data_IF_937830853117
#
_entry.id   IF_937830853117
#
_cell.length_a   1.000
_cell.length_b   1.000
_cell.length_c   1.000
_cell.angle_alpha   90.00
_cell.angle_beta   90.00
_cell.angle_gamma   90.00
#
_symmetry.space_group_name_H-M   'P 1'
#
loop_
_entity.id
_entity.type
_entity.pdbx_description
1 polymer ?
#
# COMPACT_ATOMS: atom_id res chain seq x y z
N UNK A 1 -10.15 -14.94 -29.45
CA UNK A 1 -11.10 -14.09 -29.48
C UNK A 1 -11.84 -14.28 -27.84
N UNK A 2 -11.10 -14.46 -26.65
CA UNK A 2 -11.78 -14.39 -25.55
C UNK A 2 -12.20 -13.52 -25.60
N UNK A 3 -14.23 -13.86 -25.06
CA UNK A 3 -15.15 -12.66 -24.75
C UNK A 3 -14.38 -12.45 -22.89
N UNK A 4 -14.04 -11.49 -22.96
CA UNK A 4 -13.93 -10.54 -21.54
C UNK A 4 -14.74 -9.81 -21.30
N UNK A 5 -16.06 -10.83 -21.28
CA UNK A 5 -17.40 -9.86 -20.48
C UNK A 5 -17.56 -10.17 -19.45
N UNK A 6 -18.36 -9.24 -18.36
CA UNK A 6 -18.38 -9.53 -16.69
C UNK A 6 -17.49 -9.00 -16.01
N UNK A 7 -16.53 -7.84 -16.23
CA UNK A 7 -16.40 -7.17 -14.88
C UNK A 7 -17.68 -6.43 -14.34
N UNK A 8 -18.41 -7.36 -13.65
CA UNK A 8 -19.17 -6.31 -12.78
C UNK A 8 -18.84 -5.32 -12.12
N UNK A 9 -18.69 -3.87 -12.64
CA UNK A 9 -18.11 -2.58 -12.01
C UNK A 9 -19.08 -1.88 -11.40
N UNK A 10 -19.78 -2.29 -9.79
CA UNK A 10 -20.58 -1.45 -9.58
C UNK A 10 -20.12 -0.07 -9.31
N UNK A 11 -20.53 0.99 -10.01
CA UNK A 11 -20.03 2.40 -9.62
C UNK A 11 -20.32 2.81 -8.08
N UNK A 12 -21.08 1.91 -7.48
CA UNK A 12 -21.17 2.78 -5.92
C UNK A 12 -19.91 1.91 -5.13
N UNK A 13 -19.39 0.83 -5.73
CA UNK A 13 -18.90 -0.05 -4.61
C UNK A 13 -17.19 0.60 -4.51
N UNK A 14 -17.31 1.03 -3.14
CA UNK A 14 -15.47 1.28 -2.92
C UNK A 14 -14.95 0.48 -3.62
N UNK A 15 -13.92 -0.17 -4.13
CA UNK A 15 -13.30 -1.14 -3.91
C UNK A 15 -12.04 -1.37 -2.98
N UNK A 16 -12.26 -2.71 -2.45
CA UNK A 16 -11.13 -2.69 -0.77
C UNK A 16 -10.61 -4.12 -1.48
N UNK A 17 -9.50 -4.04 -1.14
CA UNK A 17 -8.64 -5.17 -0.80
C UNK A 17 -8.40 -5.65 0.57
N UNK A 18 -8.70 -7.26 0.88
CA UNK A 18 -8.38 -7.93 1.95
C UNK A 18 -7.26 -9.07 1.36
N UNK A 19 -6.22 -8.77 2.47
CA UNK A 19 -5.05 -9.34 3.27
C UNK A 19 -5.31 -10.66 3.90
N UNK A 20 -4.95 -11.87 3.25
CA UNK A 20 -4.66 -13.18 4.12
C UNK A 20 -3.66 -13.85 3.81
N UNK A 21 -2.75 -14.17 5.17
CA UNK A 21 -1.50 -14.90 4.62
C UNK A 21 -2.00 -16.11 5.61
N UNK A 22 -1.78 -17.46 5.13
CA UNK A 22 -1.78 -18.88 5.74
C UNK A 22 -1.05 -19.83 5.11
N UNK A 23 -1.07 -20.84 5.71
CA UNK A 23 -0.56 -22.07 5.38
C UNK A 23 -1.18 -22.47 3.64
N UNK A 24 -0.64 -22.92 2.64
CA UNK A 24 -1.20 -23.53 1.75
C UNK A 24 -2.24 -24.98 2.01
N UNK A 25 -1.82 -25.49 3.11
CA UNK A 25 -2.63 -26.65 3.52
C UNK A 25 -4.03 -26.12 4.31
N UNK A 26 -4.17 -24.94 4.98
CA UNK A 26 -5.65 -24.62 5.71
C UNK A 26 -6.46 -24.05 4.71
N UNK A 27 -7.39 -23.81 4.32
CA UNK A 27 -8.62 -23.02 3.62
C UNK A 27 -8.66 -22.19 4.52
N UNK A 28 -8.50 -21.21 3.72
CA UNK A 28 -9.03 -19.43 4.76
C UNK A 28 -10.12 -18.33 3.88
N UNK A 29 -11.01 -17.93 4.38
CA UNK A 29 -11.75 -17.45 4.23
C UNK A 29 -11.10 -15.22 4.00
N UNK A 30 -10.46 -15.34 2.96
CA UNK A 30 -10.25 -14.12 3.70
C UNK A 30 -10.89 -12.84 4.00
N UNK A 31 -12.33 -12.78 3.43
CA UNK A 31 -13.52 -11.99 3.73
C UNK A 31 -13.90 -12.43 5.84
N UNK A 32 -13.64 -13.69 6.12
CA UNK A 32 -13.48 -13.85 7.69
C UNK A 32 -12.10 -13.39 8.34
N UNK A 33 -11.22 -12.96 7.80
CA UNK A 33 -9.59 -13.26 8.40
C UNK A 33 -8.90 -12.45 7.80
N UNK A 34 -9.47 -11.62 7.06
CA UNK A 34 -8.45 -10.78 5.97
C UNK A 34 -8.79 -9.51 6.75
N UNK A 35 -7.29 -8.49 6.27
CA UNK A 35 -6.96 -7.35 6.51
C UNK A 35 -7.28 -6.29 5.57
N UNK A 36 -8.02 -5.18 6.45
CA UNK A 36 -8.52 -4.42 4.98
C UNK A 36 -7.33 -3.25 4.43
N UNK A 37 -6.64 -3.64 3.39
CA UNK A 37 -5.74 -2.32 3.01
C UNK A 37 -6.11 -1.06 2.19
N UNK A 38 -5.85 -0.15 2.66
CA UNK A 38 -6.19 0.96 1.95
C UNK A 38 -5.58 1.42 0.75
N UNK A 39 -6.35 1.94 -0.80
CA UNK A 39 -5.72 1.72 -1.28
C UNK A 39 -4.75 3.66 -2.07
N UNK A 40 -3.80 3.05 -2.90
CA UNK A 40 -2.72 4.35 -2.75
C UNK A 40 -1.66 4.08 -1.71
N UNK A 41 -1.61 3.63 -1.10
CA UNK A 41 -0.54 3.21 0.38
C UNK A 41 0.14 2.12 -0.03
N UNK A 42 1.38 2.61 0.40
CA UNK A 42 2.72 1.16 0.13
C UNK A 42 2.13 0.45 1.62
N UNK A 43 3.01 -0.47 1.85
CA UNK A 43 2.64 -1.76 2.75
C UNK A 43 3.98 -2.46 2.90
N UNK A 44 4.33 -2.28 4.20
CA UNK A 44 5.38 -3.65 4.31
C UNK A 44 4.84 -4.71 5.28
N UNK A 45 4.79 -5.97 4.67
CA UNK A 45 4.18 -6.72 5.27
C UNK A 45 5.84 -8.04 5.77
N UNK A 46 5.19 -8.04 7.22
CA UNK A 46 6.74 -8.46 7.96
C UNK A 46 5.99 -10.12 8.52
N UNK A 47 6.69 -11.07 7.96
CA UNK A 47 5.60 -12.56 7.93
C UNK A 47 7.02 -13.34 8.97
N UNK A 48 6.20 -14.09 10.08
CA UNK A 48 6.91 -14.99 10.66
C UNK A 48 6.38 -16.57 10.43
N UNK A 49 7.19 -17.52 10.36
CA UNK A 49 6.15 -18.65 10.47
C UNK A 49 6.90 -19.54 11.61
N UNK A 50 6.25 -20.23 12.10
CA UNK A 50 5.96 -21.02 12.97
C UNK A 50 6.00 -22.66 12.73
N UNK A 51 6.35 -23.78 13.62
CA UNK A 51 6.03 -25.00 13.28
C UNK A 51 5.23 -25.63 14.62
N UNK A 52 4.22 -26.05 14.86
CA UNK A 52 3.65 -26.69 16.22
C UNK A 52 4.06 -28.30 15.70
N UNK A 53 4.44 -28.88 16.75
CA UNK A 53 4.55 -30.66 16.43
C UNK A 53 4.03 -30.78 17.68
N UNK A 54 2.84 -31.87 17.32
CA UNK A 54 2.24 -33.25 18.10
C UNK A 54 2.54 -34.34 17.46
N UNK A 55 2.08 -35.21 19.09
CA UNK A 55 2.81 -36.08 19.35
C UNK A 55 1.26 -37.59 19.04
N UNK A 56 1.32 -38.47 18.01
CA UNK A 56 0.78 -39.45 17.78
C UNK A 56 -0.06 -40.15 19.13
N UNK A 57 -0.50 -41.04 19.08
CA UNK A 57 -1.05 -42.00 20.27
C UNK A 57 -0.01 -42.55 20.44
N UNK A 58 0.58 -43.19 21.78
CA UNK A 58 -0.56 -42.88 23.06
C UNK A 58 -0.76 -41.56 23.79
N UNK A 59 0.08 -40.22 23.51
CA UNK A 59 -0.15 -39.35 23.78
C UNK A 59 -1.14 -38.26 23.90
N UNK A 60 -1.52 -37.30 24.56
CA UNK A 60 -2.82 -36.72 25.05
C UNK A 60 -3.11 -35.90 23.78
N UNK A 61 -2.26 -35.91 22.73
CA UNK A 61 -2.82 -34.69 21.57
C UNK A 61 -3.20 -35.78 20.57
N UNK A 62 -3.09 -37.14 20.72
CA UNK A 62 -4.04 -38.05 19.97
C UNK A 62 -3.68 -37.42 18.37
N UNK A 63 -2.66 -37.35 17.95
CA UNK A 63 -2.45 -36.05 16.16
C UNK A 63 -2.76 -37.17 15.19
N UNK A 64 -3.06 -36.97 14.09
CA UNK A 64 -3.49 -37.61 12.65
C UNK A 64 -1.90 -36.84 11.88
N UNK A 65 -0.91 -37.57 11.12
CA UNK A 65 0.03 -37.47 10.23
C UNK A 65 -1.26 -37.26 8.62
N UNK A 66 -1.75 -36.23 8.87
CA UNK A 66 -2.37 -36.13 7.65
C UNK A 66 -1.45 -35.82 6.07
N UNK A 67 -0.13 -35.77 6.33
CA UNK A 67 0.60 -35.76 5.49
C UNK A 67 1.11 -36.59 4.59
N UNK A 68 1.59 -37.69 5.67
CA UNK A 68 1.45 -39.27 5.64
C UNK A 68 0.32 -40.34 5.22
N UNK A 69 -0.77 -39.82 5.17
CA UNK A 69 -2.07 -40.32 5.23
C UNK A 69 -1.99 -39.90 3.18
N UNK A 70 -1.63 -38.27 3.44
CA UNK A 70 -2.09 -37.97 1.80
C UNK A 70 -1.24 -38.59 1.01
N UNK A 71 -0.23 -38.91 1.13
CA UNK A 71 1.04 -39.48 0.04
C UNK A 71 0.72 -40.73 -0.02
N UNK A 72 0.39 -41.41 1.47
CA UNK A 72 -0.36 -43.32 1.19
C UNK A 72 -1.50 -43.42 0.29
N UNK A 73 -2.84 -42.17 0.25
CA UNK A 73 -3.50 -42.59 -0.45
C UNK A 73 -3.35 -41.35 -1.90
N UNK A 74 -2.27 -41.60 -2.79
CA UNK A 74 -2.16 -41.59 -4.35
C UNK A 74 -1.87 -39.54 -4.12
N UNK A 75 -1.98 -38.66 -3.06
CA UNK A 75 -1.85 -37.58 -3.05
C UNK A 75 -3.59 -37.25 -2.97
N UNK A 76 -4.14 -37.96 -2.20
CA UNK A 76 -5.64 -37.41 -2.07
C UNK A 76 -5.69 -37.17 -0.45
N UNK A 77 -6.94 -36.45 -0.64
CA UNK A 77 -7.89 -36.52 1.14
C UNK A 77 -6.79 -35.22 1.65
N UNK A 78 -7.73 -34.74 2.47
CA UNK A 78 -7.12 -33.69 3.37
C UNK A 78 -5.54 -33.52 3.67
N UNK A 79 -5.13 -32.96 3.83
CA UNK A 79 -2.98 -32.51 4.11
C UNK A 79 -3.21 -31.26 5.38
N UNK A 80 -4.56 -31.57 6.48
CA UNK A 80 -4.74 -30.58 7.71
C UNK A 80 -5.97 -31.04 8.16
N UNK A 81 -5.83 -30.70 9.75
CA UNK A 81 -7.24 -30.95 9.75
C UNK A 81 -8.81 -29.43 10.00
N UNK A 82 -7.89 -28.63 9.65
CA UNK A 82 -8.93 -27.77 8.93
C UNK A 82 -9.40 -27.77 7.72
N UNK A 83 -8.34 -28.36 6.62
CA UNK A 83 -8.88 -29.03 5.28
C UNK A 83 -10.03 -30.14 5.53
N UNK A 84 -9.62 -30.95 6.34
CA UNK A 84 -10.59 -32.09 6.85
C UNK A 84 -12.19 -31.69 7.07
N UNK A 85 -11.99 -30.79 7.75
CA UNK A 85 -13.34 -29.90 8.45
C UNK A 85 -13.94 -29.61 7.28
N UNK A 86 -13.47 -28.78 6.62
CA UNK A 86 -14.44 -28.18 4.93
C UNK A 86 -14.70 -29.31 4.37
N UNK A 87 -14.08 -30.42 3.89
CA UNK A 87 -14.36 -31.55 3.39
C UNK A 87 -15.55 -32.10 3.63
N UNK A 88 -15.51 -31.94 4.92
CA UNK A 88 -16.83 -32.73 5.71
C UNK A 88 -18.14 -31.97 5.83
N UNK A 89 -18.22 -31.10 5.52
CA UNK A 89 -19.29 -29.71 5.02
C UNK A 89 -19.46 -29.83 4.22
N UNK A 90 -18.61 -30.11 2.92
CA UNK A 90 -18.74 -29.92 1.55
C UNK A 90 -19.15 -31.95 1.42
N UNK A 91 -18.98 -32.44 1.88
CA UNK A 91 -19.50 -33.94 1.40
C UNK A 91 -21.04 -34.17 1.91
N UNK A 92 -21.60 -33.21 3.32
CA UNK A 92 -23.04 -33.09 3.38
C UNK A 92 -23.53 -32.36 2.45
N UNK A 93 -23.12 -31.12 2.20
CA UNK A 93 -23.80 -30.34 1.42
C UNK A 93 -23.88 -31.06 -0.20
N UNK A 94 -23.00 -31.49 -0.32
CA UNK A 94 -23.07 -31.59 -2.32
C UNK A 94 -23.98 -33.29 -2.15
N UNK A 95 -24.22 -34.25 -1.17
CA UNK A 95 -25.31 -35.08 -0.80
C UNK A 95 -26.51 -34.57 -0.71
N UNK A 96 -27.06 -33.23 -0.12
CA UNK A 96 -28.30 -33.19 -0.74
C UNK A 96 -28.35 -31.96 -1.82
N UNK A 97 -28.00 -31.61 -1.98
CA UNK A 97 -27.98 -30.51 -2.91
C UNK A 97 -27.16 -30.92 -4.63
N UNK A 98 -26.32 -31.65 -4.58
CA UNK A 98 -26.03 -31.99 -6.02
C UNK A 98 -25.06 -30.73 -6.52
N UNK A 99 -24.71 -29.77 -5.78
CA UNK A 99 -23.74 -28.87 -6.04
C UNK A 99 -22.97 -28.31 -4.90
N UNK A 100 -22.32 -27.57 -5.04
CA UNK A 100 -21.02 -26.95 -4.78
C UNK A 100 -21.50 -25.62 -3.75
N UNK A 101 -21.52 -25.17 -2.28
CA UNK A 101 -22.20 -23.71 -2.21
C UNK A 101 -20.82 -22.88 -1.91
N UNK A 102 -19.76 -23.12 -2.58
CA UNK A 102 -18.86 -21.89 -2.75
C UNK A 102 -18.22 -21.86 -1.07
N UNK A 103 -17.40 -22.97 -0.31
CA UNK A 103 -16.63 -23.32 0.77
C UNK A 103 -15.43 -22.78 0.41
N UNK A 104 -14.44 -22.59 1.45
CA UNK A 104 -13.31 -21.41 1.45
C UNK A 104 -12.52 -22.68 0.36
N UNK A 105 -12.64 -23.58 0.03
CA UNK A 105 -12.19 -24.46 -1.00
C UNK A 105 -13.21 -24.72 -2.23
N UNK A 106 -13.45 -23.55 -3.14
CA UNK A 106 -14.06 -24.41 -4.54
C UNK A 106 -13.16 -25.51 -5.03
N UNK A 107 -13.15 -26.38 -5.80
CA UNK A 107 -12.59 -27.46 -6.28
C UNK A 107 -12.63 -27.46 -7.45
N UNK A 108 -13.96 -26.63 -8.08
CA UNK A 108 -14.49 -26.62 -9.57
C UNK A 108 -15.85 -25.11 -9.78
N UNK A 109 -15.32 -24.60 -10.05
CA UNK A 109 -16.36 -23.13 -10.46
C UNK A 109 -17.46 -23.53 -11.32
N UNK A 110 -17.20 -24.90 -12.17
CA UNK A 110 -18.76 -25.28 -13.01
C UNK A 110 -19.89 -26.03 -11.88
N UNK A 111 -19.64 -25.89 -10.81
CA UNK A 111 -21.03 -26.83 -9.75
C UNK A 111 -21.25 -25.73 -8.88
N UNK A 112 -21.02 -24.56 -8.84
CA UNK A 112 -21.41 -23.56 -7.48
C UNK A 112 -22.66 -23.46 -7.38
N UNK A 113 -23.44 -23.70 -6.45
CA UNK A 113 -24.43 -23.16 -6.42
C UNK A 113 -24.95 -22.00 -6.88
N UNK A 114 -25.69 -21.60 -8.26
CA UNK A 114 -26.41 -20.40 -7.89
C UNK A 114 -27.51 -19.53 -7.27
N UNK A 115 -27.59 -20.55 -6.07
CA UNK A 115 -29.16 -19.57 -4.96
C UNK A 115 -28.86 -20.35 -4.12
N UNK A 116 -27.89 -19.60 -3.10
CA UNK A 116 -27.98 -20.03 -1.41
C UNK A 116 -29.75 -20.05 -0.90
N UNK A 117 -30.36 -21.21 -1.04
CA UNK A 117 -31.41 -21.15 -0.26
C UNK A 117 -31.16 -21.33 1.02
N UNK A 118 -31.62 -20.95 1.57
CA UNK A 118 -31.16 -20.68 3.43
C UNK A 118 -31.74 -21.67 3.99
N UNK A 119 -32.80 -22.77 3.77
CA UNK A 119 -33.66 -23.26 4.20
C UNK A 119 -33.43 -24.47 4.35
N UNK A 120 -32.48 -25.34 4.65
CA UNK A 120 -31.71 -26.50 4.59
C UNK A 120 -31.56 -27.67 6.01
N UNK A 121 -32.05 -28.64 5.89
CA UNK A 121 -32.14 -29.32 7.14
C UNK A 121 -30.63 -30.03 6.71
N UNK A 122 -29.83 -29.64 7.74
CA UNK A 122 -27.95 -30.16 7.94
C UNK A 122 -28.54 -31.64 8.95
N UNK A 123 -28.73 -32.80 8.55
CA UNK A 123 -28.16 -33.37 9.30
C UNK A 123 -27.10 -33.21 10.20
N UNK A 124 -27.09 -32.34 11.30
CA UNK A 124 -26.23 -32.30 12.67
C UNK A 124 -25.22 -33.61 12.74
N UNK A 125 -26.07 -34.62 13.09
CA UNK A 125 -25.18 -35.83 13.68
C UNK A 125 -24.11 -36.76 13.01
N UNK A 126 -24.65 -36.21 11.48
CA UNK A 126 -23.59 -36.67 10.82
C UNK A 126 -22.74 -35.94 10.26
N UNK A 127 -22.62 -34.59 10.46
CA UNK A 127 -21.69 -33.77 10.97
C UNK A 127 -20.55 -34.15 11.68
N UNK A 128 -21.78 -33.63 12.99
CA UNK A 128 -20.99 -33.81 14.36
C UNK A 128 -19.67 -35.20 14.14
N UNK A 129 -20.45 -36.40 13.85
CA UNK A 129 -19.69 -37.39 13.64
C UNK A 129 -18.32 -37.55 12.99
N UNK A 130 -18.59 -36.81 11.53
CA UNK A 130 -17.76 -36.48 10.77
C UNK A 130 -16.03 -35.18 10.60
N UNK A 131 -17.08 -34.57 11.69
CA UNK A 131 -16.08 -33.42 12.40
C UNK A 131 -15.15 -34.02 13.28
N UNK A 132 -15.70 -34.92 14.50
CA UNK A 132 -15.31 -35.73 15.18
C UNK A 132 -13.76 -36.97 15.05
N UNK A 133 -14.21 -37.41 13.82
CA UNK A 133 -12.91 -38.06 12.88
C UNK A 133 -12.12 -37.17 12.64
N UNK A 134 -12.19 -36.19 12.10
CA UNK A 134 -11.00 -34.76 11.66
C UNK A 134 -9.64 -34.41 13.44
N UNK A 135 -8.73 -35.49 13.16
CA UNK A 135 -8.32 -35.11 14.45
C UNK A 135 -7.24 -33.98 14.07
N UNK A 136 -6.41 -33.85 15.17
CA UNK A 136 -5.93 -32.55 15.25
C UNK A 136 -4.33 -32.92 14.29
N UNK A 137 -3.67 -31.95 13.70
CA UNK A 137 -2.83 -32.53 12.82
C UNK A 137 -1.27 -32.16 13.27
N UNK A 138 -0.65 -33.33 13.36
CA UNK A 138 0.47 -33.82 13.77
C UNK A 138 1.58 -32.21 13.65
N UNK A 139 1.30 -32.43 12.44
CA UNK A 139 2.35 -31.09 11.99
C UNK A 139 1.71 -29.91 12.05
N UNK A 140 1.61 -28.50 12.49
CA UNK A 140 0.55 -27.27 11.95
C UNK A 140 1.72 -26.22 11.79
N UNK A 141 1.39 -25.31 10.23
CA UNK A 141 2.19 -24.05 10.25
C UNK A 141 1.19 -23.18 10.09
N UNK A 142 1.74 -21.99 11.16
CA UNK A 142 1.56 -21.05 11.44
C UNK A 142 2.16 -19.53 10.68
N UNK A 143 1.26 -18.56 10.34
CA UNK A 143 1.94 -17.52 9.80
C UNK A 143 1.53 -16.64 10.22
N UNK A 144 2.74 -15.90 11.32
CA UNK A 144 1.94 -14.39 11.75
C UNK A 144 2.53 -13.26 11.05
N UNK A 145 1.59 -12.70 10.63
CA UNK A 145 2.09 -11.59 10.06
C UNK A 145 1.61 -9.95 10.63
N UNK A 146 2.79 -9.03 10.24
CA UNK A 146 2.25 -7.19 11.02
C UNK A 146 2.34 -6.93 9.47
N UNK A 147 1.53 -5.90 9.23
CA UNK A 147 1.01 -5.13 8.42
C UNK A 147 1.75 -3.66 8.69
N UNK A 148 2.51 -2.82 8.10
CA UNK A 148 3.12 -1.59 8.60
C UNK A 148 2.81 -0.71 7.24
N UNK A 149 2.37 0.45 7.44
CA UNK A 149 2.81 1.52 6.42
C UNK A 149 3.58 1.85 6.59
N UNK A 150 4.81 1.84 5.60
CA UNK A 150 5.97 2.53 5.71
C UNK A 150 6.04 4.08 5.86
N UNK A 151 6.85 4.83 6.48
CA UNK A 151 7.02 6.39 6.78
C UNK A 151 7.91 6.13 5.31
N UNK A 152 7.68 6.36 4.01
CA UNK A 152 8.10 7.32 2.83
C UNK A 152 8.58 8.28 3.26
N UNK A 153 9.24 8.76 4.28
CA UNK A 153 10.41 10.08 4.23
C UNK A 153 9.94 10.65 2.55
N UNK A 154 9.36 11.62 2.87
CA UNK A 154 8.63 12.50 1.77
C UNK A 154 9.81 12.70 1.13
N UNK A 155 10.14 12.69 -0.45
CA UNK A 155 11.45 12.62 -1.48
C UNK A 155 12.38 13.81 -0.61
N UNK A 156 12.97 13.50 -0.12
CA UNK A 156 14.03 14.41 0.42
C UNK A 156 15.07 15.53 -0.53
N UNK A 157 14.39 16.75 -0.08
CA UNK A 157 14.36 17.45 -0.89
C UNK A 157 15.99 17.93 -2.14
N UNK A 158 16.59 16.83 -1.43
CA UNK A 158 18.40 16.99 -2.91
C UNK A 158 17.98 15.96 -3.61
N UNK A 159 17.22 15.16 -3.90
CA UNK A 159 17.06 14.07 -4.78
C UNK A 159 15.64 15.00 -5.84
N UNK A 160 14.96 15.77 -5.53
CA UNK A 160 14.22 16.98 -6.60
C UNK A 160 15.53 17.96 -6.83
N UNK A 161 16.36 18.61 -6.18
CA UNK A 161 17.76 19.16 -6.51
C UNK A 161 18.37 18.50 -7.84
N UNK A 162 18.86 17.26 -7.68
CA UNK A 162 19.65 16.93 -8.05
C UNK A 162 19.19 16.14 -9.66
N UNK A 163 17.63 15.88 -9.61
CA UNK A 163 16.56 15.25 -11.01
C UNK A 163 16.41 16.95 -11.56
N UNK A 164 16.18 17.69 -11.03
CA UNK A 164 16.41 19.44 -11.84
C UNK A 164 17.77 19.49 -12.33
N UNK A 165 18.28 19.42 -11.82
CA UNK A 165 20.12 19.91 -11.91
C UNK A 165 20.47 18.57 -12.88
N UNK A 166 20.03 17.78 -12.64
CA UNK A 166 20.93 16.73 -13.95
C UNK A 166 20.04 17.07 -15.16
N UNK A 167 18.93 17.49 -15.54
CA UNK A 167 17.70 17.73 -16.08
C UNK A 167 18.43 19.20 -17.19
N UNK A 168 18.21 20.22 -16.27
CA UNK A 168 18.67 21.49 -16.78
C UNK A 168 20.60 21.20 -17.38
N UNK A 169 21.19 20.45 -16.90
CA UNK A 169 22.58 19.99 -17.02
C UNK A 169 22.53 19.30 -18.50
N UNK A 170 22.03 18.43 -18.28
CA UNK A 170 21.37 17.66 -19.82
C UNK A 170 21.33 18.34 -21.19
N UNK A 171 19.84 19.33 -20.82
CA UNK A 171 19.38 19.97 -21.65
C UNK A 171 20.31 21.14 -22.25
N UNK A 172 20.66 22.00 -21.17
CA UNK A 172 21.03 23.61 -21.39
C UNK A 172 22.53 23.32 -20.95
N UNK A 173 23.20 22.59 -20.96
CA UNK A 173 24.90 22.43 -20.58
C UNK A 173 25.35 23.18 -19.26
N UNK A 174 23.99 23.98 -18.54
CA UNK A 174 24.27 24.64 -17.25
C UNK A 174 24.96 23.94 -16.32
N UNK A 175 25.99 24.50 -15.69
CA UNK A 175 26.31 24.34 -14.02
C UNK A 175 25.14 25.16 -13.43
N UNK A 176 25.66 25.11 -12.07
CA UNK A 176 25.16 25.99 -11.05
C UNK A 176 26.20 26.81 -10.91
N UNK A 177 27.48 26.88 -11.46
CA UNK A 177 28.74 27.89 -11.22
C UNK A 177 28.37 29.08 -12.59
N UNK A 178 27.84 27.90 -13.31
CA UNK A 178 27.99 29.25 -14.46
C UNK A 178 26.08 29.82 -14.61
N UNK A 179 25.39 29.79 -13.43
CA UNK A 179 24.41 30.50 -12.80
C UNK A 179 24.64 31.79 -12.22
N UNK A 180 25.97 31.08 -10.97
CA UNK A 180 25.76 32.56 -10.53
C UNK A 180 27.25 33.28 -11.51
N UNK A 181 27.99 33.04 -12.32
CA UNK A 181 28.55 33.75 -12.83
C UNK A 181 27.96 34.71 -14.11
N UNK A 182 26.25 34.30 -14.39
CA UNK A 182 25.18 35.04 -15.43
C UNK A 182 25.00 35.75 -13.71
N UNK A 183 24.36 35.67 -12.65
CA UNK A 183 23.61 36.26 -11.68
C UNK A 183 25.13 37.65 -11.57
N UNK A 184 26.05 37.46 -11.15
CA UNK A 184 26.91 38.57 -10.90
C UNK A 184 27.12 39.54 -11.74
N UNK A 185 27.21 38.89 -13.16
CA UNK A 185 27.03 39.72 -14.77
C UNK A 185 26.07 40.80 -14.49
N UNK A 186 24.57 40.50 -14.69
CA UNK A 186 23.91 40.98 -14.69
C UNK A 186 23.59 41.83 -13.44
N UNK A 187 23.74 41.66 -12.07
CA UNK A 187 23.93 42.46 -11.19
C UNK A 187 24.88 43.52 -11.14
N UNK A 188 25.94 43.33 -11.73
CA UNK A 188 27.14 44.49 -11.70
C UNK A 188 26.50 45.10 -12.92
N UNK A 189 26.16 44.78 -14.27
CA UNK A 189 25.27 45.38 -14.89
C UNK A 189 24.35 46.51 -14.66
N UNK A 190 23.83 46.01 -13.78
CA UNK A 190 21.85 46.33 -13.05
C UNK A 190 23.00 47.56 -12.14
N UNK A 191 23.55 47.18 -11.22
CA UNK A 191 24.23 48.87 -10.47
C UNK A 191 25.00 49.37 -11.21
N UNK A 192 25.80 49.35 -12.32
CA UNK A 192 26.12 50.65 -13.66
C UNK A 192 24.93 50.91 -14.27
N UNK A 193 24.08 50.88 -14.36
CA UNK A 193 23.01 51.03 -14.75
C UNK A 193 22.40 52.12 -13.90
N UNK A 194 22.17 51.78 -12.27
CA UNK A 194 21.66 53.10 -11.14
C UNK A 194 22.33 53.80 -11.43
N UNK A 195 23.62 53.86 -11.04
CA UNK A 195 24.34 54.60 -11.10
C UNK A 195 24.58 55.65 -12.56
N UNK A 196 24.12 55.05 -13.35
CA UNK A 196 24.32 56.53 -14.47
C UNK A 196 22.63 57.14 -14.41
N UNK A 197 21.48 56.78 -14.05
CA UNK A 197 20.38 57.07 -14.01
C UNK A 197 20.57 58.27 -12.76
N UNK A 198 21.03 57.70 -11.44
CA UNK A 198 21.37 58.60 -10.18
C UNK A 198 22.43 60.02 -10.80
N UNK A 199 23.51 59.91 -12.04
CA UNK A 199 23.89 60.14 -12.34
C UNK A 199 23.34 61.79 -13.47
N UNK A 200 22.24 61.28 -14.05
CA UNK A 200 21.33 62.09 -14.98
C UNK A 200 20.26 63.05 -14.32
N UNK A 201 19.90 62.31 -12.68
CA UNK A 201 19.07 63.34 -12.06
C UNK A 201 20.04 64.51 -11.19
N UNK A 202 21.03 64.51 -11.52
CA UNK A 202 21.97 65.40 -10.94
C UNK A 202 22.25 66.14 -11.56
N UNK A 203 22.23 66.45 -12.90
CA UNK A 203 22.02 67.16 -14.17
C UNK A 203 21.26 67.37 -14.43
N UNK A 204 19.96 67.31 -14.00
CA UNK A 204 18.33 67.60 -14.37
C UNK A 204 18.00 68.72 -13.50
N UNK A 205 18.87 69.19 -12.53
CA UNK A 205 18.34 70.21 -11.65
C UNK A 205 19.37 71.61 -11.86
N UNK A 206 19.33 72.33 -12.78
CA UNK A 206 19.94 73.97 -12.62
C UNK A 206 18.44 74.79 -12.32
N UNK A 207 18.76 76.02 -11.62
CA UNK A 207 17.93 77.28 -11.71
C UNK A 207 17.07 77.52 -10.66
N UNK A 208 17.79 77.84 -9.18
CA UNK A 208 16.81 78.93 -8.79
C UNK A 208 18.22 79.98 -7.85
N UNK A 209 18.22 80.70 -9.16
CA UNK A 209 18.89 82.17 -8.60
C UNK A 209 18.93 83.08 -7.27
N UNK A 210 20.03 83.61 -7.26
CA UNK A 210 20.56 84.55 -6.32
C UNK A 210 19.53 85.40 -5.90
N UNK A 211 19.82 85.36 -4.44
CA UNK A 211 19.04 86.44 -3.79
C UNK A 211 20.34 87.49 -3.32
N UNK A 212 19.96 88.79 -3.41
CA UNK A 212 21.08 89.92 -3.03
C UNK A 212 21.24 90.22 -1.66
N UNK A 213 22.73 90.15 -1.32
CA UNK A 213 23.48 90.66 0.14
C UNK A 213 22.69 91.99 0.24
N UNK A 214 21.60 91.73 0.95
CA UNK A 214 21.48 93.51 1.47
C UNK A 214 21.89 93.80 2.82
N UNK A 215 23.40 94.77 2.86
CA UNK A 215 23.98 95.81 3.72
C UNK A 215 23.23 96.53 4.42
N UNK A 216 22.78 96.22 5.84
CA UNK A 216 22.63 97.42 6.63
C UNK A 216 22.28 97.00 8.24
N UNK A 217 22.52 97.31 9.33
CA UNK A 217 23.62 98.83 9.61
C UNK A 217 23.47 98.57 11.15
N UNK A 218 24.77 99.19 11.60
CA UNK A 218 25.08 99.51 13.53
C UNK A 218 23.91 100.89 13.70
N UNK A 219 23.42 100.20 14.36
CA UNK A 219 22.65 101.21 15.78
C UNK A 219 22.87 101.53 17.21
N UNK A 220 23.75 101.28 18.02
CA UNK A 220 23.54 101.70 19.11
C UNK A 220 22.50 102.30 19.81
N UNK A 221 22.27 102.22 21.36
CA UNK A 221 21.67 102.87 22.34
C UNK A 221 20.54 102.86 22.41
N UNK A 222 19.36 102.68 23.89
CA UNK A 222 19.78 103.11 25.20
C UNK A 222 19.28 101.64 25.77
#
# INVERSE_FOLDING_TARGET
MENIEDESFYPWAVPRILLSIHSPFVPVSTLEKGELLRLGHLYSIYIRMEEEHFLEYPYYTNCTDYYGLWKKNNKTGPRSKEMCDEICWWKLYKADMNCDKGFKMIQNLKNVCEHLRFNEHIDEDSLRKCLMDCMISCRKLIFHYDITEPFIEPFEAKDIFSYIGGLMGCWLGISVWTSTGIAESTFLTSLNFLKQLVRKSRQSSPDLKELPFRRRHHSTLT
#
